data_IF_058889691168
#
_entry.id   IF_058889691168
#
_cell.length_a   1.000
_cell.length_b   1.000
_cell.length_c   1.000
_cell.angle_alpha   90.00
_cell.angle_beta   90.00
_cell.angle_gamma   90.00
#
_symmetry.space_group_name_H-M   'P 1'
#
loop_
_entity.id
_entity.type
_entity.pdbx_description
1 polymer ?
#
# COMPACT_ATOMS: atom_id res chain seq x y z
N UNK A 1 2.84 16.83 -3.46
CA UNK A 1 2.51 18.24 -1.98
C UNK A 1 0.95 18.06 -2.35
N UNK A 2 -0.02 17.47 -1.76
CA UNK A 2 -1.82 17.80 -1.71
C UNK A 2 -1.66 18.56 -0.73
N UNK A 3 -2.46 19.88 -1.74
CA UNK A 3 -3.32 20.77 -0.89
C UNK A 3 -4.32 20.67 -0.24
N UNK A 4 -4.30 19.74 1.10
CA UNK A 4 -5.38 19.64 1.50
C UNK A 4 -6.16 21.15 2.06
N UNK A 5 -7.35 21.40 1.42
CA UNK A 5 -8.40 22.52 2.27
C UNK A 5 -9.67 22.22 2.35
N UNK A 6 -10.02 21.81 4.15
CA UNK A 6 -11.33 21.66 4.37
C UNK A 6 -11.98 22.92 5.04
N UNK A 7 -12.95 23.33 4.56
CA UNK A 7 -13.49 24.62 5.03
C UNK A 7 -15.10 24.26 4.81
N UNK A 8 -15.30 24.62 6.48
CA UNK A 8 -17.17 24.81 6.47
C UNK A 8 -17.69 26.36 5.91
N UNK A 9 -18.31 26.35 4.56
CA UNK A 9 -19.23 26.89 4.08
C UNK A 9 -20.46 26.92 4.14
N UNK A 10 -20.81 28.50 4.56
CA UNK A 10 -22.83 28.59 4.80
C UNK A 10 -23.06 28.19 3.14
N UNK A 11 -23.48 26.92 2.85
CA UNK A 11 -24.61 26.61 1.65
C UNK A 11 -25.75 27.42 1.05
N UNK A 12 -25.80 27.66 0.62
CA UNK A 12 -26.82 28.16 -0.39
C UNK A 12 -28.09 27.67 -0.20
N UNK A 13 -29.25 27.39 0.46
CA UNK A 13 -30.38 26.47 0.25
C UNK A 13 -31.34 26.66 -0.86
N UNK A 14 -31.24 25.28 -1.67
CA UNK A 14 -32.62 24.55 -1.96
C UNK A 14 -32.94 23.18 -2.37
N UNK A 15 -31.73 22.94 -1.82
CA UNK A 15 -31.78 21.49 -2.12
C UNK A 15 -31.71 20.03 -1.23
N UNK A 16 -31.40 20.48 -0.08
CA UNK A 16 -31.28 19.78 1.17
C UNK A 16 -32.07 19.40 2.63
N UNK A 17 -32.93 18.49 2.98
CA UNK A 17 -33.42 18.61 4.44
C UNK A 17 -32.91 19.34 5.01
N UNK A 18 -34.06 20.26 5.63
CA UNK A 18 -33.47 21.14 6.91
C UNK A 18 -32.55 21.01 8.21
N UNK A 19 -32.49 19.85 8.40
CA UNK A 19 -32.24 19.15 9.47
C UNK A 19 -31.01 18.20 9.92
N UNK A 20 -30.15 17.81 9.31
CA UNK A 20 -28.90 17.48 9.19
C UNK A 20 -27.49 17.97 9.22
N UNK A 21 -26.74 17.77 9.70
CA UNK A 21 -25.37 18.81 9.66
C UNK A 21 -24.77 17.62 8.48
N UNK A 22 -24.01 18.28 7.43
CA UNK A 22 -23.15 17.97 6.38
C UNK A 22 -21.98 18.08 6.74
N UNK A 23 -21.10 17.19 6.56
CA UNK A 23 -19.55 17.49 5.87
C UNK A 23 -19.35 17.01 4.71
N UNK A 24 -18.83 18.53 3.55
CA UNK A 24 -18.53 18.61 2.37
C UNK A 24 -16.93 18.47 2.29
N UNK A 25 -16.09 17.42 1.97
CA UNK A 25 -15.12 17.74 1.05
C UNK A 25 -14.90 18.04 -0.23
N UNK A 26 -13.85 19.11 -0.43
CA UNK A 26 -13.76 19.51 -1.72
C UNK A 26 -12.34 18.65 -1.91
N UNK A 27 -11.90 18.01 -3.00
CA UNK A 27 -11.16 17.45 -3.47
C UNK A 27 -10.50 17.07 -4.73
N UNK A 28 -9.26 16.71 -5.05
CA UNK A 28 -9.32 17.00 -6.73
C UNK A 28 -10.00 15.66 -7.20
N UNK A 29 -10.61 15.80 -8.27
CA UNK A 29 -11.45 14.84 -9.25
C UNK A 29 -10.38 14.45 -10.78
N UNK A 30 -10.08 13.21 -10.08
CA UNK A 30 -9.89 12.32 -10.83
C UNK A 30 -10.19 11.08 -12.15
N UNK A 31 -10.05 10.95 -12.84
CA UNK A 31 -10.44 10.85 -14.25
C UNK A 31 -11.37 9.30 -14.14
N UNK A 32 -10.65 7.97 -13.41
CA UNK A 32 -11.09 7.14 -12.97
C UNK A 32 -10.82 6.62 -11.87
N UNK A 33 -10.69 4.80 -11.29
CA UNK A 33 -10.01 4.51 -9.96
C UNK A 33 -9.59 3.13 -10.74
N UNK A 34 -8.60 2.43 -9.88
CA UNK A 34 -7.93 1.13 -10.50
C UNK A 34 -9.22 0.05 -10.99
N UNK A 35 -10.22 -0.20 -9.95
CA UNK A 35 -11.54 -0.79 -9.77
C UNK A 35 -11.99 -0.25 -11.45
N UNK A 36 -11.96 0.73 -11.87
CA UNK A 36 -12.61 0.92 -13.25
C UNK A 36 -11.79 0.53 -14.50
N UNK A 37 -10.65 0.90 -14.38
CA UNK A 37 -9.66 -0.13 -15.98
C UNK A 37 -9.25 -1.42 -15.36
N UNK A 38 -9.55 -2.05 -14.10
CA UNK A 38 -9.61 -3.19 -13.93
C UNK A 38 -10.60 -4.69 -14.37
N UNK A 39 -11.78 -3.52 -15.46
CA UNK A 39 -13.04 -4.41 -15.64
C UNK A 39 -12.31 -4.84 -16.92
N UNK A 40 -12.91 -6.05 -17.37
CA UNK A 40 -12.27 -7.20 -18.51
C UNK A 40 -12.49 -6.56 -19.72
N UNK A 41 -12.89 -5.65 -19.90
CA UNK A 41 -13.25 -4.62 -21.45
C UNK A 41 -12.42 -3.43 -21.18
N UNK A 42 -11.27 -3.16 -20.04
CA UNK A 42 -10.44 -2.58 -19.89
C UNK A 42 -9.32 -2.40 -19.74
N UNK A 43 -9.02 -3.77 -18.67
CA UNK A 43 -7.53 -4.54 -18.18
C UNK A 43 -6.42 -4.36 -19.58
N UNK A 44 -6.88 -4.46 -20.82
CA UNK A 44 -6.02 -4.63 -21.86
C UNK A 44 -5.77 -3.33 -22.10
N UNK A 45 -6.26 -2.05 -22.20
CA UNK A 45 -5.75 -0.87 -22.30
C UNK A 45 -5.12 -0.04 -21.09
N UNK A 46 -4.64 -0.85 -20.49
CA UNK A 46 -3.54 -0.33 -19.25
C UNK A 46 -2.30 -0.65 -19.61
N UNK A 47 -1.63 0.60 -20.07
CA UNK A 47 -0.28 0.79 -21.12
C UNK A 47 1.02 -0.01 -20.65
N UNK A 48 1.06 0.26 -18.79
CA UNK A 48 2.12 -0.60 -18.18
C UNK A 48 1.32 -0.81 -16.66
N UNK A 49 0.94 -1.86 -16.42
CA UNK A 49 0.81 -2.30 -14.95
C UNK A 49 1.84 -2.38 -14.08
N UNK A 50 3.23 -2.49 -14.43
CA UNK A 50 4.44 -2.26 -13.62
C UNK A 50 4.58 -0.89 -13.20
N UNK A 51 4.55 -0.34 -14.08
CA UNK A 51 4.71 1.28 -13.64
C UNK A 51 3.68 1.91 -12.79
N UNK A 52 1.80 1.43 -12.91
CA UNK A 52 0.98 1.85 -11.89
C UNK A 52 1.46 1.06 -10.90
N UNK A 53 2.12 -0.11 -10.38
CA UNK A 53 2.18 -0.63 -9.17
C UNK A 53 3.10 0.15 -8.68
N UNK A 54 4.45 0.04 -8.99
CA UNK A 54 5.13 0.96 -8.86
C UNK A 54 5.13 2.25 -8.13
N UNK A 55 4.02 3.11 -8.92
CA UNK A 55 3.69 4.30 -8.28
C UNK A 55 2.93 4.44 -7.13
N UNK A 56 1.89 3.18 -7.17
CA UNK A 56 1.13 2.99 -6.06
C UNK A 56 2.23 2.70 -4.73
N UNK A 57 3.14 1.66 -4.78
CA UNK A 57 4.09 1.50 -3.67
C UNK A 57 4.91 2.74 -3.35
N UNK A 58 5.50 3.83 -4.28
CA UNK A 58 5.72 4.74 -3.98
C UNK A 58 4.80 5.91 -3.15
N UNK A 59 3.47 5.74 -3.03
CA UNK A 59 2.25 6.40 -2.51
C UNK A 59 2.40 6.32 -1.12
N UNK A 60 2.03 4.58 -1.47
CA UNK A 60 1.99 3.99 -0.22
C UNK A 60 3.11 4.53 0.85
N UNK A 61 4.38 4.46 0.02
CA UNK A 61 5.71 4.68 1.23
C UNK A 61 5.68 6.07 1.84
N UNK A 62 5.06 7.36 0.97
CA UNK A 62 4.93 8.51 1.42
C UNK A 62 4.15 8.78 2.56
N UNK A 63 2.99 7.83 2.40
CA UNK A 63 1.96 7.70 3.92
C UNK A 63 2.48 7.63 5.13
N UNK A 64 3.64 6.23 4.81
CA UNK A 64 4.34 5.21 5.72
C UNK A 64 5.36 6.47 6.42
N UNK A 65 6.12 6.80 5.40
CA UNK A 65 6.97 8.01 6.12
C UNK A 65 6.20 9.01 6.70
N UNK A 66 4.94 9.71 7.05
CA UNK A 66 4.53 11.02 7.52
C UNK A 66 3.78 9.87 8.71
N UNK A 67 4.19 8.93 9.22
CA UNK A 67 3.26 7.96 10.29
C UNK A 67 1.64 7.84 9.94
N UNK A 68 1.34 7.31 8.63
CA UNK A 68 -0.30 7.33 8.08
C UNK A 68 -0.25 5.87 7.72
N UNK A 69 -0.69 5.51 8.39
CA UNK A 69 -1.68 3.81 8.13
C UNK A 69 -3.21 3.45 7.16
N UNK A 70 -2.35 3.24 6.02
CA UNK A 70 -3.77 3.83 5.37
C UNK A 70 -5.01 2.36 5.85
N UNK A 71 -5.20 1.33 5.81
CA UNK A 71 -5.82 0.17 6.43
C UNK A 71 -7.17 -0.50 5.50
N UNK A 72 -7.63 0.44 4.66
CA UNK A 72 -8.50 -0.05 3.55
C UNK A 72 -7.61 0.15 2.35
N UNK A 73 -6.16 -0.39 1.71
CA UNK A 73 -5.69 -0.23 0.49
C UNK A 73 -6.56 -1.31 -0.42
N UNK A 74 -6.82 -0.51 -1.49
CA UNK A 74 -7.80 -1.51 -2.65
C UNK A 74 -7.98 -0.52 -3.83
N UNK A 75 -7.89 -1.37 -4.77
CA UNK A 75 -8.23 -0.91 -6.11
C UNK A 75 -9.54 0.57 -6.51
N UNK A 76 -10.58 0.15 -5.64
CA UNK A 76 -11.64 1.25 -5.61
C UNK A 76 -11.04 2.79 -4.59
N UNK A 77 -9.74 2.56 -3.69
CA UNK A 77 -9.31 3.68 -3.11
C UNK A 77 -7.63 4.48 -3.92
N UNK A 78 -7.70 3.51 -5.14
CA UNK A 78 -6.79 3.78 -5.81
C UNK A 78 -7.29 4.75 -6.93
N UNK A 79 -6.84 5.78 -6.96
CA UNK A 79 -7.74 6.69 -8.25
C UNK A 79 -6.38 6.81 -9.15
N UNK A 80 -6.98 7.48 -10.58
CA UNK A 80 -5.96 7.53 -11.56
C UNK A 80 -6.37 9.09 -12.49
N UNK A 81 -5.82 9.34 -12.63
CA UNK A 81 -5.82 10.65 -13.40
C UNK A 81 -5.44 10.75 -14.84
N UNK A 82 -5.86 11.62 -15.75
CA UNK A 82 -6.00 11.29 -16.54
C UNK A 82 -4.85 10.33 -17.83
N UNK A 83 -3.68 10.48 -17.63
CA UNK A 83 -2.11 9.76 -17.78
C UNK A 83 -2.00 8.57 -16.86
N UNK A 84 -2.74 7.81 -16.45
CA UNK A 84 -2.83 6.94 -15.66
C UNK A 84 -1.60 7.47 -13.84
N UNK A 85 -1.97 8.90 -13.50
CA UNK A 85 -0.96 8.88 -11.92
C UNK A 85 -1.41 8.57 -11.46
N UNK A 86 -0.98 7.70 -10.24
CA UNK A 86 -1.65 7.41 -9.26
C UNK A 86 -1.68 8.37 -8.25
N UNK A 87 -3.30 8.51 -7.40
CA UNK A 87 -3.84 9.32 -6.36
C UNK A 87 -4.14 7.93 -5.33
N UNK A 88 -3.59 8.03 -3.96
CA UNK A 88 -4.54 7.23 -3.20
C UNK A 88 -5.44 8.15 -2.64
N UNK A 89 -6.37 7.79 -2.15
CA UNK A 89 -7.38 8.37 -1.50
C UNK A 89 -8.29 7.42 -0.87
N UNK A 90 -9.72 7.97 0.09
CA UNK A 90 -10.16 7.59 1.04
C UNK A 90 -9.46 7.03 2.32
N UNK A 91 -9.18 8.17 3.17
CA UNK A 91 -8.75 8.15 4.58
C UNK A 91 -9.36 7.64 5.65
N UNK A 92 -10.79 7.63 5.31
CA UNK A 92 -11.93 7.16 6.39
C UNK A 92 -11.46 6.23 7.35
N UNK A 93 -10.69 5.02 6.70
CA UNK A 93 -10.13 4.10 7.93
C UNK A 93 -8.75 4.54 7.98
N UNK A 94 -8.09 5.34 7.63
CA UNK A 94 -6.61 5.55 7.97
C UNK A 94 -6.31 5.64 9.78
N UNK A 95 -5.18 5.62 9.84
CA UNK A 95 -4.53 5.84 10.92
C UNK A 95 -3.62 6.97 11.61
N UNK A 96 -2.97 7.98 12.28
CA UNK A 96 -2.10 8.49 12.08
C UNK A 96 -1.79 8.67 13.55
N UNK A 97 -0.36 8.73 13.52
CA UNK A 97 0.85 8.40 14.78
C UNK A 97 0.81 6.89 15.37
N UNK A 98 2.51 6.92 15.71
CA UNK A 98 2.32 5.79 16.53
C UNK A 98 2.57 6.22 17.87
N UNK A 99 2.01 5.50 18.79
CA UNK A 99 2.45 5.20 20.40
C UNK A 99 3.52 5.17 20.60
N UNK A 100 3.68 5.07 21.90
CA UNK A 100 5.19 4.72 22.60
C UNK A 100 6.24 3.42 22.26
N UNK A 101 4.96 2.31 22.24
CA UNK A 101 5.37 1.12 21.90
C UNK A 101 5.24 0.82 20.29
N UNK A 102 5.24 1.58 19.44
CA UNK A 102 5.16 1.83 18.03
C UNK A 102 3.87 1.13 17.01
N UNK A 103 2.59 1.81 18.09
CA UNK A 103 1.29 0.83 17.78
C UNK A 103 0.76 1.74 17.23
N UNK A 104 -0.23 1.86 16.15
CA UNK A 104 -1.56 2.51 15.75
C UNK A 104 -2.76 2.13 16.08
N UNK A 105 -3.19 3.24 16.75
CA UNK A 105 -4.73 3.61 16.98
C UNK A 105 -5.60 3.01 16.05
N UNK A 106 -6.95 2.66 16.43
CA UNK A 106 -7.81 2.22 15.72
C UNK A 106 -8.88 1.41 15.75
N UNK A 107 -9.45 0.98 15.33
CA UNK A 107 -11.49 0.40 15.57
C UNK A 107 -10.46 -1.07 14.54
N UNK A 108 -10.53 -1.96 15.27
CA UNK A 108 -10.10 -3.70 14.88
C UNK A 108 -11.56 -3.61 13.73
N UNK A 109 -11.05 -4.73 12.89
CA UNK A 109 -11.71 -5.20 12.21
C UNK A 109 -12.58 -3.62 10.98
N UNK A 110 -11.63 -2.36 10.28
CA UNK A 110 -12.20 -1.78 9.61
C UNK A 110 -11.58 -2.13 8.17
N UNK A 111 -12.05 -1.30 6.40
CA UNK A 111 -11.52 -2.44 5.51
C UNK A 111 -11.88 -3.14 4.57
N UNK A 112 -11.75 -3.67 3.51
CA UNK A 112 -12.70 -4.40 2.39
C UNK A 112 -12.33 -6.08 3.14
N UNK A 113 -13.02 -6.68 3.14
CA UNK A 113 -12.49 -8.64 3.65
C UNK A 113 -11.48 -8.91 2.50
N UNK A 114 -11.73 -8.77 1.07
CA UNK A 114 -11.20 -9.20 0.02
C UNK A 114 -9.40 -8.65 -0.03
N UNK A 115 -8.83 -7.68 1.03
CA UNK A 115 -7.74 -7.31 0.50
C UNK A 115 -7.00 -7.24 2.51
N UNK A 116 -8.12 -7.73 3.28
CA UNK A 116 -7.76 -7.16 4.42
C UNK A 116 -6.82 -8.16 4.93
N UNK A 117 -5.37 -7.55 5.66
CA UNK A 117 -4.29 -8.13 5.89
C UNK A 117 -4.76 -9.42 6.87
N UNK A 118 -4.44 -10.35 7.39
CA UNK A 118 -5.05 -11.42 8.32
C UNK A 118 -4.67 -11.33 10.17
N UNK A 119 -4.13 -10.15 10.24
CA UNK A 119 -3.79 -9.94 11.49
C UNK A 119 -4.74 -9.04 11.88
N UNK A 120 -5.54 -8.32 11.50
CA UNK A 120 -6.57 -7.66 11.32
C UNK A 120 -7.77 -8.21 11.98
N UNK A 121 -7.99 -9.95 11.93
CA UNK A 121 -9.25 -10.30 12.58
C UNK A 121 -8.66 -10.92 13.74
N UNK A 122 -7.34 -10.52 14.10
CA UNK A 122 -6.51 -11.29 15.61
C UNK A 122 -6.52 -10.01 16.18
N UNK A 123 -6.12 -10.20 17.84
CA UNK A 123 -5.58 -9.71 19.02
C UNK A 123 -3.94 -8.99 18.62
N UNK A 124 -3.29 -9.34 17.40
CA UNK A 124 -1.98 -8.90 17.00
C UNK A 124 -1.61 -7.45 16.80
N UNK A 125 -0.55 -7.05 17.17
CA UNK A 125 -0.66 -5.16 16.87
C UNK A 125 -0.70 -4.75 15.29
N UNK A 126 -1.63 -3.97 15.23
CA UNK A 126 -1.43 -3.44 13.71
C UNK A 126 -0.41 -2.97 13.76
N UNK A 127 0.26 -2.93 12.38
CA UNK A 127 1.60 -1.76 12.02
C UNK A 127 1.21 -1.93 10.39
N UNK A 128 2.12 -0.67 10.18
CA UNK A 128 2.27 -0.23 8.63
C UNK A 128 2.23 -1.74 7.45
N UNK A 129 2.59 -2.77 8.08
CA UNK A 129 2.63 -4.05 7.56
C UNK A 129 1.18 -4.43 6.99
N UNK A 130 0.10 -3.86 7.32
CA UNK A 130 -1.38 -4.37 6.96
C UNK A 130 -1.29 -3.83 5.62
N UNK A 131 -0.83 -2.47 5.45
CA UNK A 131 -0.76 -2.22 4.08
C UNK A 131 -0.13 -2.80 2.88
N UNK A 132 1.09 -3.05 3.28
CA UNK A 132 2.00 -4.28 2.64
C UNK A 132 0.80 -5.33 1.65
N UNK A 133 0.63 -6.07 2.85
CA UNK A 133 -0.29 -7.37 2.64
C UNK A 133 -1.43 -6.77 1.36
N UNK A 134 -2.22 -5.90 1.65
CA UNK A 134 -3.32 -5.27 0.99
C UNK A 134 -2.38 -4.96 -0.29
N UNK A 135 -1.41 -4.12 -0.67
CA UNK A 135 -0.29 -3.97 -1.91
C UNK A 135 -0.02 -5.28 -2.58
N UNK A 136 0.37 -6.36 -1.83
CA UNK A 136 0.21 -7.53 -2.39
C UNK A 136 -0.84 -8.27 -3.14
N UNK A 137 -1.80 -8.38 -2.23
CA UNK A 137 -3.27 -8.34 -2.80
C UNK A 137 -3.36 -7.41 -4.34
N UNK A 138 -3.51 -6.90 -4.40
CA UNK A 138 -3.47 -5.65 -5.29
C UNK A 138 -2.35 -5.99 -6.49
N UNK A 139 -1.49 -6.18 -5.93
CA UNK A 139 -0.33 -6.85 -7.27
C UNK A 139 -0.97 -7.99 -7.83
N UNK A 140 -1.41 -8.81 -7.30
CA UNK A 140 -1.92 -10.00 -7.88
C UNK A 140 -3.17 -9.69 -9.15
N UNK A 141 -3.90 -9.04 -8.47
CA UNK A 141 -5.47 -8.43 -9.21
C UNK A 141 -4.77 -7.94 -10.45
N UNK A 142 -3.73 -7.26 -9.96
CA UNK A 142 -2.86 -6.10 -11.62
C UNK A 142 -2.18 -7.39 -12.76
N UNK A 143 -2.00 -8.17 -12.05
CA UNK A 143 -1.33 -9.31 -12.66
C UNK A 143 -2.06 -9.99 -13.26
N UNK A 144 -3.28 -10.22 -12.87
CA UNK A 144 -4.25 -11.29 -13.30
C UNK A 144 -5.44 -10.83 -14.01
N UNK A 145 -5.41 -11.35 -15.46
CA UNK A 145 -6.76 -10.82 -16.06
C UNK A 145 -7.78 -11.90 -15.70
N UNK A 146 -9.23 -11.48 -15.34
CA UNK A 146 -10.23 -12.10 -15.45
C UNK A 146 -11.08 -11.94 -16.47
N UNK A 147 -11.65 -12.87 -17.31
CA UNK A 147 -12.67 -13.29 -18.20
C UNK A 147 -13.97 -12.12 -17.97
N UNK A 148 -14.29 -12.35 -16.35
CA UNK A 148 -15.41 -12.27 -16.10
C UNK A 148 -15.42 -11.29 -14.51
N UNK A 149 -16.61 -10.67 -14.19
CA UNK A 149 -16.35 -10.44 -12.48
C UNK A 149 -16.49 -11.81 -11.71
N UNK A 150 -17.32 -12.82 -12.07
CA UNK A 150 -17.88 -14.23 -11.62
C UNK A 150 -16.14 -14.68 -11.41
N UNK A 151 -15.41 -14.98 -12.28
CA UNK A 151 -14.25 -15.15 -11.89
C UNK A 151 -13.27 -15.06 -11.01
N UNK A 152 -13.29 -13.19 -10.92
CA UNK A 152 -12.33 -12.90 -10.28
C UNK A 152 -13.07 -13.00 -8.86
N UNK A 153 -14.39 -12.47 -8.84
CA UNK A 153 -14.82 -13.26 -7.15
C UNK A 153 -14.69 -14.69 -6.45
N UNK A 154 -14.30 -15.78 -7.68
CA UNK A 154 -14.09 -17.47 -7.35
C UNK A 154 -12.77 -17.05 -6.71
N UNK A 155 -11.94 -16.51 -7.54
CA UNK A 155 -10.20 -16.08 -7.86
C UNK A 155 -9.85 -15.67 -6.09
N UNK A 156 -10.86 -14.56 -5.77
CA UNK A 156 -10.50 -13.88 -4.62
C UNK A 156 -11.03 -14.81 -3.29
N UNK A 157 -12.27 -15.68 -3.52
CA UNK A 157 -12.76 -16.84 -2.24
C UNK A 157 -11.51 -17.45 -1.84
N UNK A 158 -10.61 -17.76 -3.35
CA UNK A 158 -9.65 -18.87 -2.38
C UNK A 158 -8.27 -18.40 -1.99
N UNK A 159 -8.35 -17.18 -2.32
CA UNK A 159 -6.95 -16.12 -2.99
C UNK A 159 -6.29 -16.28 -1.22
N UNK A 160 -7.17 -15.86 -0.54
CA UNK A 160 -7.23 -15.74 0.99
C UNK A 160 -6.44 -16.99 2.10
N UNK A 161 -7.03 -18.01 1.55
CA UNK A 161 -6.73 -19.32 2.26
C UNK A 161 -5.83 -20.25 1.74
N UNK A 162 -5.84 -20.13 0.27
CA UNK A 162 -4.59 -20.66 -0.92
C UNK A 162 -3.96 -19.94 -1.75
N UNK A 163 -3.65 -18.88 -1.32
CA UNK A 163 -3.23 -17.99 -2.40
C UNK A 163 -3.51 -18.13 -3.80
N UNK A 164 -2.97 -17.00 -4.84
CA UNK A 164 -3.18 -17.87 -6.39
C UNK A 164 -3.05 -19.07 -6.68
N UNK A 165 -4.10 -19.29 -7.94
CA UNK A 165 -4.29 -20.01 -8.53
C UNK A 165 -3.17 -20.63 -8.79
N UNK A 166 -3.15 -22.13 -9.32
CA UNK A 166 -2.15 -22.97 -9.25
C UNK A 166 -1.50 -22.64 -10.43
N UNK A 167 -0.16 -22.88 -10.64
CA UNK A 167 0.53 -22.37 -11.70
C UNK A 167 0.44 -20.37 -12.08
N UNK A 168 -0.07 -19.94 -11.17
CA UNK A 168 0.11 -18.31 -11.60
C UNK A 168 1.83 -17.90 -10.68
N UNK A 169 2.39 -17.53 -11.97
CA UNK A 169 3.92 -16.74 -11.59
C UNK A 169 3.13 -14.75 -11.98
N UNK A 170 2.60 -14.17 -12.20
CA UNK A 170 2.97 -13.12 -12.75
C UNK A 170 3.10 -12.65 -13.90
N UNK A 171 3.95 -11.27 -14.56
CA UNK A 171 3.98 -11.29 -15.94
C UNK A 171 5.61 -11.36 -15.83
N UNK A 172 6.49 -11.51 -14.70
CA UNK A 172 7.54 -11.44 -14.76
C UNK A 172 8.29 -12.53 -14.05
N UNK A 173 9.88 -12.82 -14.16
CA UNK A 173 10.14 -13.97 -13.41
C UNK A 173 10.45 -13.51 -11.86
N UNK A 174 10.24 -13.99 -10.74
CA UNK A 174 9.87 -13.40 -9.73
C UNK A 174 9.03 -12.78 -8.92
N UNK A 175 7.94 -12.41 -9.96
CA UNK A 175 6.63 -12.07 -9.48
C UNK A 175 5.47 -12.94 -8.45
N UNK A 176 6.04 -13.50 -8.56
CA UNK A 176 5.31 -15.25 -7.54
C UNK A 176 5.97 -15.00 -6.38
N UNK A 177 7.30 -14.65 -6.20
CA UNK A 177 8.06 -14.16 -4.60
C UNK A 177 7.64 -12.94 -4.15
N UNK A 178 7.61 -12.03 -5.28
CA UNK A 178 7.45 -10.92 -4.84
C UNK A 178 5.60 -10.68 -4.37
N UNK A 179 4.68 -11.44 -4.72
CA UNK A 179 3.74 -11.61 -4.27
C UNK A 179 3.61 -12.21 -2.88
N UNK A 180 4.17 -13.29 -2.65
CA UNK A 180 4.02 -14.35 -1.42
C UNK A 180 4.40 -13.75 -0.52
N UNK A 181 6.02 -13.00 -0.58
CA UNK A 181 6.85 -11.88 0.87
C UNK A 181 6.09 -10.65 0.70
N UNK A 182 5.01 -10.03 0.01
CA UNK A 182 3.97 -9.37 0.91
C UNK A 182 3.30 -9.64 1.29
N UNK A 183 2.24 -10.52 1.05
CA UNK A 183 0.96 -11.59 1.36
C UNK A 183 1.06 -12.52 2.44
N UNK A 184 3.04 -12.99 2.94
CA UNK A 184 3.43 -13.69 4.15
C UNK A 184 2.25 -13.20 5.62
N UNK A 185 1.53 -14.37 5.79
CA UNK A 185 1.06 -14.37 7.56
C UNK A 185 1.27 -13.68 7.97
N UNK A 186 2.66 -13.99 8.52
CA UNK A 186 3.32 -13.07 9.51
C UNK A 186 3.36 -11.50 9.08
N UNK A 187 3.70 -10.33 10.10
CA UNK A 187 3.67 -9.45 9.60
C UNK A 187 5.36 -9.63 9.21
N UNK A 188 5.85 -9.44 10.16
CA UNK A 188 7.03 -9.65 10.09
C UNK A 188 8.48 -10.23 9.22
N UNK A 189 7.14 -10.80 8.38
CA UNK A 189 7.68 -11.78 7.12
C UNK A 189 7.77 -10.99 6.05
N UNK A 190 6.64 -10.03 6.09
CA UNK A 190 6.69 -9.33 4.89
C UNK A 190 7.91 -8.25 4.57
N UNK A 191 7.99 -7.99 3.23
CA UNK A 191 8.83 -7.15 2.70
C UNK A 191 8.32 -5.76 3.34
N UNK A 192 9.35 -4.67 3.66
CA UNK A 192 9.67 -3.11 3.28
C UNK A 192 8.90 -2.79 2.15
N UNK A 193 8.84 -1.38 2.08
CA UNK A 193 8.58 -0.76 0.21
C UNK A 193 9.59 -0.35 0.28
N UNK A 194 10.75 -0.33 0.93
CA UNK A 194 12.19 -0.31 0.36
C UNK A 194 12.56 -1.11 -1.04
N UNK A 195 12.01 -2.77 -0.33
CA UNK A 195 12.52 -3.87 -0.92
C UNK A 195 11.60 -4.16 -2.10
N UNK A 196 10.46 -3.87 -2.03
CA UNK A 196 9.79 -4.18 -2.75
C UNK A 196 9.61 -3.02 -3.77
N UNK A 197 10.44 -1.86 -4.04
CA UNK A 197 10.66 -1.67 -5.40
C UNK A 197 11.72 -1.96 -5.59
N UNK A 198 13.05 -2.77 -4.85
CA UNK A 198 13.80 -2.56 -5.71
C UNK A 198 13.81 -4.09 -6.63
N UNK A 199 13.31 -5.25 -6.05
CA UNK A 199 12.32 -6.34 -6.03
C UNK A 199 11.65 -6.39 -7.49
N UNK A 200 10.81 -4.92 -7.88
CA UNK A 200 10.08 -4.58 -8.80
C UNK A 200 10.93 -4.44 -10.02
N UNK A 201 12.14 -3.48 -9.53
CA UNK A 201 12.89 -2.95 -10.90
C UNK A 201 13.35 -4.29 -11.69
N UNK A 202 14.35 -5.06 -10.61
CA UNK A 202 15.30 -6.64 -10.88
C UNK A 202 13.98 -7.85 -11.99
N UNK A 203 13.12 -8.02 -11.45
CA UNK A 203 12.16 -8.56 -12.17
C UNK A 203 11.65 -8.15 -13.53
N UNK A 204 12.07 -6.83 -13.29
CA UNK A 204 11.52 -6.08 -14.94
C UNK A 204 13.24 -6.09 -15.55
N UNK A 205 14.52 -6.09 -15.06
CA UNK A 205 14.88 -6.19 -15.81
C UNK A 205 16.50 -6.80 -15.82
N UNK A 206 16.56 -7.92 -15.07
CA UNK A 206 17.89 -9.11 -14.99
C UNK A 206 17.19 -10.73 -14.60
N UNK A 207 17.52 -11.13 -15.16
CA UNK A 207 17.92 -12.81 -15.45
C UNK A 207 18.89 -13.46 -14.46
N UNK A 208 19.08 -12.52 -13.46
CA UNK A 208 20.11 -12.82 -12.55
C UNK A 208 19.61 -13.87 -11.41
N UNK A 209 20.89 -14.39 -10.62
CA UNK A 209 20.48 -15.12 -9.40
C UNK A 209 20.01 -14.59 -8.20
N UNK A 210 19.61 -15.50 -7.31
CA UNK A 210 19.03 -14.51 -5.77
C UNK A 210 20.31 -14.13 -4.58
N UNK A 211 21.52 -14.31 -5.41
CA UNK A 211 22.61 -13.79 -4.24
C UNK A 211 23.29 -12.83 -4.98
N UNK A 212 23.05 -12.95 -6.01
CA UNK A 212 23.28 -11.33 -6.76
C UNK A 212 22.57 -10.41 -5.87
N UNK A 213 21.25 -10.28 -6.64
CA UNK A 213 19.45 -9.93 -6.26
C UNK A 213 20.40 -9.33 -4.28
N UNK A 214 20.75 -10.27 -3.64
CA UNK A 214 20.84 -9.81 -2.13
C UNK A 214 22.34 -9.08 -2.22
N UNK A 215 23.32 -8.98 -2.92
CA UNK A 215 24.31 -8.30 -2.55
C UNK A 215 24.19 -6.42 -3.57
N UNK A 216 23.51 -6.84 -4.67
CA UNK A 216 22.88 -5.25 -5.11
C UNK A 216 21.77 -4.81 -4.09
N UNK A 217 21.06 -5.57 -3.42
CA UNK A 217 20.24 -4.96 -2.09
C UNK A 217 21.11 -4.59 -1.18
N UNK A 218 21.92 -4.94 -0.78
CA UNK A 218 22.87 -4.49 0.34
C UNK A 218 23.72 -3.23 -0.46
N UNK A 219 24.21 -2.66 -1.40
CA UNK A 219 24.76 -1.88 -2.39
C UNK A 219 23.34 -0.39 -2.22
N UNK A 220 22.73 -0.90 -3.16
CA UNK A 220 21.80 -0.22 -3.25
C UNK A 220 20.84 0.58 -1.94
N UNK A 221 20.73 0.06 -1.09
CA UNK A 221 20.28 0.38 0.09
C UNK A 221 21.16 1.27 1.16
N UNK A 222 23.17 0.99 0.59
CA UNK A 222 23.66 2.05 1.58
C UNK A 222 24.00 3.32 0.64
N UNK A 223 24.08 2.90 -0.87
CA UNK A 223 23.89 4.47 -2.03
C UNK A 223 22.50 5.30 -1.49
N UNK A 224 21.40 4.84 -1.19
CA UNK A 224 20.23 5.40 -1.01
C UNK A 224 20.43 6.25 0.26
N UNK A 225 20.96 5.81 1.35
CA UNK A 225 20.95 6.53 2.80
C UNK A 225 22.24 7.56 2.43
N UNK A 226 23.14 7.75 1.57
CA UNK A 226 24.00 8.43 1.62
C UNK A 226 23.83 9.72 0.73
N UNK A 227 22.87 9.60 0.13
CA UNK A 227 22.01 10.20 -1.52
C UNK A 227 21.35 11.74 -1.13
N UNK A 228 21.19 11.85 -0.29
CA UNK A 228 20.01 12.82 0.79
C UNK A 228 21.18 13.59 1.64
N UNK A 229 21.47 14.56 1.22
CA UNK A 229 22.06 15.39 1.67
C UNK A 229 20.57 16.73 2.24
N UNK A 230 20.19 16.61 3.91
CA UNK A 230 19.45 17.27 4.75
C UNK A 230 19.09 16.71 5.63
N UNK A 231 19.16 15.68 6.63
CA UNK A 231 18.31 14.91 7.61
C UNK A 231 19.13 14.78 8.61
N UNK A 232 19.56 15.59 9.72
CA UNK A 232 20.03 15.79 10.86
C UNK A 232 18.88 14.67 11.53
N UNK A 233 20.06 13.60 11.47
CA UNK A 233 19.36 12.60 12.14
C UNK A 233 19.64 12.56 13.91
N UNK A 234 19.12 13.17 14.54
CA UNK A 234 18.90 12.84 15.42
C UNK A 234 18.17 12.25 16.50
N UNK A 235 17.86 10.43 16.02
CA UNK A 235 17.38 9.43 16.15
C UNK A 235 18.35 8.22 16.73
N UNK A 236 19.70 8.75 16.96
CA UNK A 236 20.71 7.50 16.91
C UNK A 236 21.29 7.67 18.59
N UNK A 237 21.34 8.61 19.31
CA UNK A 237 21.91 8.88 20.22
C UNK A 237 21.17 8.88 21.51
N UNK A 238 19.71 8.92 21.66
CA UNK A 238 18.34 8.50 22.85
C UNK A 238 18.75 7.32 23.15
N UNK A 239 18.74 6.18 22.57
CA UNK A 239 18.54 4.79 23.29
C UNK A 239 19.81 4.01 23.45
N UNK A 240 20.90 5.06 23.63
CA UNK A 240 22.16 4.19 24.52
C UNK A 240 22.53 5.08 25.38
N UNK A 241 21.82 5.99 25.64
CA UNK A 241 22.28 6.70 26.80
C UNK A 241 21.19 6.82 28.29
N UNK A 242 20.18 6.25 27.82
CA UNK A 242 19.26 6.01 29.37
C UNK A 242 19.19 4.62 29.66
N UNK A 243 20.03 3.60 29.43
CA UNK A 243 20.85 2.31 29.46
C UNK A 243 22.09 2.79 30.70
N UNK A 244 22.15 3.36 31.08
CA UNK A 244 23.23 3.91 31.87
C UNK A 244 22.71 4.55 33.26
N UNK A 245 21.46 5.23 33.29
CA UNK A 245 21.33 5.81 34.46
C UNK A 245 20.30 5.17 35.14
N UNK A 246 19.81 3.94 35.43
CA UNK A 246 19.06 2.71 36.03
C UNK A 246 19.55 2.04 36.77
N UNK A 247 21.17 1.92 36.44
CA UNK A 247 21.98 1.03 37.40
C UNK A 247 22.65 1.41 38.34
N UNK A 248 22.29 1.91 39.67
CA UNK A 248 22.81 2.56 41.00
C UNK A 248 21.31 2.93 41.64
#
# INVERSE_FOLDING_TARGET
>A
MMLFQAWIEPWNHKRLPPQEDYLFLHLELCASTLTDVLLPEKFASIPDRRKLFEEIVRGVKTLHREFIVHRDLKPDNIFLGSDYEVRIGDFGDACCGQDELGKYGGTPNCGTKSYLAPELDSDEKITEKVDIYSVGVMFFELLTRFGSLLERALAFEELRDKGPPDGWKGDYEGDRELYDRMTALKPADRLSLDEILVMVYFCAHDNSTNEDMKKKLTSLCADVYSATPGIDCRYGEQTALEQERSGC
#
